data_IF_401741987033
#
_entry.id   IF_401741987033
#
_cell.length_a   1.000
_cell.length_b   1.000
_cell.length_c   1.000
_cell.angle_alpha   90.00
_cell.angle_beta   90.00
_cell.angle_gamma   90.00
#
_symmetry.space_group_name_H-M   'P 1'
#
loop_
_entity.id
_entity.type
_entity.pdbx_description
1 polymer ?
#
# COMPACT_ATOMS: atom_id res chain seq x y z
N UNK A 1 -11.40 57.18 56.35
CA UNK A 1 -10.77 57.37 55.00
C UNK A 1 -10.51 56.20 54.39
N UNK A 2 -10.23 55.29 55.30
CA UNK A 2 -9.82 53.76 54.95
C UNK A 2 -10.83 52.87 54.14
N UNK A 3 -12.30 53.18 54.42
CA UNK A 3 -12.72 52.71 53.54
C UNK A 3 -13.23 52.57 52.05
N UNK A 4 -13.05 54.23 51.74
CA UNK A 4 -12.36 54.63 50.18
C UNK A 4 -11.50 53.97 49.48
N UNK A 5 -10.42 54.23 50.23
CA UNK A 5 -9.16 53.71 49.58
C UNK A 5 -9.38 51.62 49.19
N UNK A 6 -9.99 50.96 50.31
CA UNK A 6 -9.89 49.85 50.37
C UNK A 6 -11.15 48.81 49.00
N UNK A 7 -12.45 50.44 49.17
CA UNK A 7 -13.27 50.10 47.85
C UNK A 7 -12.26 50.40 46.31
N UNK A 8 -11.37 51.13 45.87
CA UNK A 8 -11.17 51.46 44.91
C UNK A 8 -10.06 50.39 44.45
N UNK A 9 -9.22 49.87 45.73
CA UNK A 9 -8.75 48.65 45.32
C UNK A 9 -8.87 47.44 45.10
N UNK A 10 -9.99 47.01 45.57
CA UNK A 10 -10.84 46.33 45.30
C UNK A 10 -11.39 46.32 43.81
N UNK A 11 -11.79 47.66 43.66
CA UNK A 11 -12.42 47.39 42.02
C UNK A 11 -10.98 47.40 40.81
N UNK A 12 -9.89 47.75 41.35
CA UNK A 12 -8.28 47.99 40.38
C UNK A 12 -8.00 46.37 40.64
N UNK A 13 -8.21 45.47 41.62
CA UNK A 13 -7.95 43.94 41.32
C UNK A 13 -9.52 43.24 40.59
N UNK A 14 -10.86 43.58 40.42
CA UNK A 14 -11.40 43.10 39.63
C UNK A 14 -11.56 43.41 38.04
N UNK A 15 -10.89 44.69 37.81
CA UNK A 15 -10.40 45.14 36.92
C UNK A 15 -8.93 44.39 36.11
N UNK A 16 -8.19 44.02 36.80
CA UNK A 16 -7.14 43.33 36.66
C UNK A 16 -7.43 41.48 36.43
N UNK A 17 -8.42 41.27 36.92
CA UNK A 17 -8.58 40.25 36.98
C UNK A 17 -9.62 39.75 35.57
N UNK A 18 -10.38 40.53 35.28
CA UNK A 18 -10.86 40.47 34.16
C UNK A 18 -10.07 40.65 32.84
N UNK A 19 -8.93 41.20 33.05
CA UNK A 19 -7.76 41.31 31.73
C UNK A 19 -7.29 40.32 31.81
N UNK A 20 -7.06 39.85 32.63
CA UNK A 20 -6.36 37.97 33.01
C UNK A 20 -7.51 36.90 32.55
N UNK A 21 -8.42 37.39 33.00
CA UNK A 21 -9.21 36.35 32.40
C UNK A 21 -9.87 36.45 30.74
N UNK A 22 -9.62 37.41 30.45
CA UNK A 22 -9.75 37.36 28.90
C UNK A 22 -8.51 36.79 28.38
N UNK A 23 -7.27 37.56 28.71
CA UNK A 23 -5.67 37.28 28.19
C UNK A 23 -6.21 35.33 28.40
N UNK A 24 -6.03 34.67 29.03
CA UNK A 24 -6.49 33.18 29.15
C UNK A 24 -7.04 32.67 28.36
N UNK A 25 -8.23 33.13 27.97
CA UNK A 25 -9.14 32.74 27.34
C UNK A 25 -8.95 32.58 26.05
N UNK A 26 -8.09 33.76 25.52
CA UNK A 26 -7.56 34.28 24.11
C UNK A 26 -6.90 32.94 23.90
N UNK A 27 -5.72 32.97 24.87
CA UNK A 27 -4.47 31.90 24.81
C UNK A 27 -5.26 29.98 24.68
N UNK A 28 -5.89 29.87 25.27
CA UNK A 28 -6.72 28.56 25.44
C UNK A 28 -7.81 28.52 23.93
N UNK A 29 -8.08 29.37 23.56
CA UNK A 29 -8.95 29.38 21.92
C UNK A 29 -7.67 29.43 21.13
N UNK A 30 -7.01 30.14 20.93
CA UNK A 30 -5.79 29.19 20.39
C UNK A 30 -5.43 28.03 20.50
N UNK A 31 -4.70 27.77 21.62
CA UNK A 31 -4.39 26.53 21.67
C UNK A 31 -5.91 25.38 21.35
N UNK A 32 -6.31 25.68 21.16
CA UNK A 32 -8.08 25.26 20.88
C UNK A 32 -7.78 24.73 19.35
N UNK A 33 -7.75 25.88 18.47
CA UNK A 33 -7.47 26.00 17.15
C UNK A 33 -6.68 24.90 16.72
N UNK A 34 -5.47 24.85 16.97
CA UNK A 34 -4.04 24.31 17.14
C UNK A 34 -4.20 23.04 17.04
N UNK A 35 -4.96 22.30 18.15
CA UNK A 35 -5.06 20.95 18.39
C UNK A 35 -5.97 20.52 17.51
N UNK A 36 -6.98 21.23 16.74
CA UNK A 36 -8.16 21.09 16.17
C UNK A 36 -7.31 20.94 14.67
N UNK A 37 -6.70 21.84 14.21
CA UNK A 37 -6.07 21.80 13.37
C UNK A 37 -4.91 20.66 12.93
N UNK A 38 -4.07 20.35 14.08
CA UNK A 38 -3.32 18.89 13.98
C UNK A 38 -3.73 17.63 13.86
N UNK A 39 -5.11 17.60 14.68
CA UNK A 39 -5.93 16.50 14.16
C UNK A 39 -6.52 16.66 13.36
N UNK A 40 -6.93 17.06 12.22
CA UNK A 40 -7.63 17.45 10.72
C UNK A 40 -6.19 16.92 9.91
N UNK A 41 -4.91 17.13 10.19
CA UNK A 41 -3.45 17.20 9.58
C UNK A 41 -3.01 15.87 10.38
N UNK A 42 -3.20 14.88 10.79
CA UNK A 42 -2.98 13.62 11.70
C UNK A 42 -4.10 12.30 11.19
N UNK A 43 -5.54 13.02 11.27
CA UNK A 43 -6.33 12.10 10.03
C UNK A 43 -6.24 11.84 8.74
N UNK A 44 -6.19 12.94 8.03
CA UNK A 44 -5.28 13.06 6.89
C UNK A 44 -4.19 12.04 5.76
N UNK A 45 -3.10 12.50 7.46
CA UNK A 45 -1.70 11.57 6.85
C UNK A 45 -2.07 9.62 7.38
N UNK A 46 -3.03 9.55 8.36
CA UNK A 46 -3.48 8.47 8.73
C UNK A 46 -4.38 7.58 7.44
N UNK A 47 -5.45 8.31 6.97
CA UNK A 47 -6.13 8.12 5.90
C UNK A 47 -5.44 7.73 4.63
N UNK A 48 -4.38 8.17 5.08
CA UNK A 48 -3.50 8.46 3.30
C UNK A 48 -2.37 7.10 3.41
N UNK A 49 -1.99 6.70 4.61
CA UNK A 49 -1.08 5.28 5.23
C UNK A 49 -1.62 4.65 4.86
N UNK A 50 -2.98 4.24 5.60
CA UNK A 50 -3.67 3.44 5.73
C UNK A 50 -4.43 3.02 3.94
N UNK A 51 -4.62 3.95 3.26
CA UNK A 51 -4.96 3.66 1.89
C UNK A 51 -3.73 2.67 1.02
N UNK A 52 -2.04 3.22 1.48
CA UNK A 52 -1.48 3.29 1.04
C UNK A 52 -0.65 1.28 1.24
N UNK A 53 -0.91 1.65 2.53
CA UNK A 53 -0.68 -0.43 3.11
C UNK A 53 -2.15 -1.19 1.95
N UNK A 54 -3.02 -0.88 1.88
CA UNK A 54 -4.20 -1.46 1.66
C UNK A 54 -3.47 -1.85 -0.03
N UNK A 55 -3.73 -0.79 -0.84
CA UNK A 55 -2.78 -1.04 -2.23
C UNK A 55 -1.09 -2.14 -2.15
N UNK A 56 -0.59 -1.86 -0.92
CA UNK A 56 0.56 -2.45 -1.16
C UNK A 56 0.43 -4.20 -1.23
N UNK A 57 -0.38 -4.69 0.31
CA UNK A 57 -1.22 -6.02 0.65
C UNK A 57 -2.13 -5.97 -0.69
N UNK A 58 -2.74 -5.55 -1.20
CA UNK A 58 -3.50 -6.38 -2.76
C UNK A 58 -2.61 -6.64 -3.94
N UNK A 59 -1.61 -5.64 -4.28
CA UNK A 59 -0.17 -5.87 -4.96
C UNK A 59 0.57 -6.63 -4.46
N UNK A 60 1.43 -7.47 -3.15
CA UNK A 60 1.87 -8.74 -2.59
C UNK A 60 0.73 -9.93 -2.74
N UNK A 61 -0.68 -9.66 -2.75
CA UNK A 61 -1.32 -10.55 -2.71
C UNK A 61 -1.47 -11.32 -4.16
N UNK A 62 -1.45 -10.07 -5.55
CA UNK A 62 -1.11 -10.65 -6.88
C UNK A 62 -0.08 -11.21 -6.99
N UNK A 63 1.34 -10.53 -6.66
CA UNK A 63 2.41 -12.07 -6.78
C UNK A 63 2.28 -13.39 -5.94
N UNK A 64 2.05 -13.37 -4.71
CA UNK A 64 1.68 -14.86 -4.56
C UNK A 64 0.93 -15.36 -4.92
N UNK A 65 0.07 -14.88 -5.97
CA UNK A 65 -0.85 -16.45 -6.61
C UNK A 65 -0.54 -16.23 -7.76
N UNK A 66 0.64 -15.55 -8.39
CA UNK A 66 1.61 -15.27 -9.32
C UNK A 66 2.42 -16.52 -9.40
N UNK A 67 3.28 -15.93 -8.29
CA UNK A 67 4.26 -17.31 -7.75
C UNK A 67 3.27 -18.80 -7.68
N UNK A 68 2.54 -19.16 -6.89
CA UNK A 68 1.90 -20.47 -6.89
C UNK A 68 1.11 -20.56 -8.38
N UNK A 69 0.93 -20.16 -9.19
CA UNK A 69 0.61 -20.17 -10.56
C UNK A 69 1.80 -20.67 -11.46
N UNK A 70 2.75 -20.23 -11.48
CA UNK A 70 3.90 -20.67 -12.27
C UNK A 70 4.78 -21.80 -11.03
N UNK A 71 4.30 -21.72 -9.99
CA UNK A 71 4.93 -23.20 -9.25
C UNK A 71 3.73 -24.44 -9.41
N UNK A 72 2.79 -24.18 -9.59
CA UNK A 72 1.71 -25.48 -10.29
C UNK A 72 1.82 -25.48 -11.51
N UNK A 73 1.89 -24.70 -12.52
CA UNK A 73 2.18 -24.82 -13.82
C UNK A 73 3.07 -24.42 -14.68
N UNK A 74 4.65 -25.22 -14.17
CA UNK A 74 5.68 -24.53 -14.83
C UNK A 74 5.81 -24.94 -16.18
N UNK A 75 5.90 -23.93 -16.79
CA UNK A 75 5.98 -23.58 -18.08
C UNK A 75 4.98 -23.26 -19.18
N UNK A 76 3.53 -23.21 -18.78
CA UNK A 76 2.43 -22.70 -19.12
C UNK A 76 2.26 -21.19 -19.51
N UNK A 77 3.30 -20.57 -18.59
CA UNK A 77 3.52 -18.97 -19.38
C UNK A 77 3.98 -19.02 -20.78
N UNK A 78 3.91 -18.23 -21.30
CA UNK A 78 3.97 -17.59 -22.64
C UNK A 78 5.34 -17.26 -22.72
N UNK A 79 6.50 -17.34 -23.42
CA UNK A 79 7.42 -16.73 -23.35
C UNK A 79 7.62 -15.42 -23.76
N UNK A 80 6.56 -15.19 -24.71
CA UNK A 80 6.82 -13.94 -26.15
C UNK A 80 5.71 -12.88 -25.48
N UNK A 81 4.80 -13.37 -24.44
CA UNK A 81 3.67 -12.38 -24.15
C UNK A 81 3.27 -12.64 -22.72
N UNK A 82 3.10 -11.28 -21.90
CA UNK A 82 2.58 -11.23 -20.68
C UNK A 82 1.04 -12.04 -20.30
N UNK A 83 1.30 -12.92 -19.18
CA UNK A 83 0.14 -13.66 -19.10
C UNK A 83 -0.86 -12.43 -18.09
N UNK A 84 -1.62 -11.82 -18.24
CA UNK A 84 -2.30 -11.28 -16.83
C UNK A 84 -3.47 -12.56 -16.14
N UNK A 85 -2.85 -12.23 -14.95
CA UNK A 85 -3.94 -12.84 -13.66
C UNK A 85 -4.44 -11.52 -12.91
N UNK A 86 -5.76 -11.67 -12.50
CA UNK A 86 -6.30 -10.45 -12.11
C UNK A 86 -7.58 -11.05 -11.05
N UNK A 87 -7.55 -10.38 -10.00
CA UNK A 87 -8.23 -11.06 -8.52
C UNK A 87 -10.00 -11.38 -9.06
N UNK A 88 -10.40 -10.41 -9.71
CA UNK A 88 -11.94 -11.57 -10.72
C UNK A 88 -12.29 -13.02 -11.06
N UNK A 89 -11.03 -12.97 -12.27
CA UNK A 89 -10.28 -14.34 -12.93
C UNK A 89 -10.63 -15.84 -11.87
N UNK A 90 -9.50 -15.19 -10.28
CA UNK A 90 -9.05 -16.14 -10.02
C UNK A 90 -10.00 -16.01 -8.94
N UNK A 91 -11.45 -15.12 -8.71
CA UNK A 91 -12.42 -15.61 -7.63
C UNK A 91 -13.36 -15.88 -8.59
N UNK A 92 -13.70 -16.09 -9.35
CA UNK A 92 -14.24 -17.35 -10.60
C UNK A 92 -15.56 -15.85 -10.70
N UNK A 93 -15.83 -14.69 -10.67
CA UNK A 93 -16.42 -13.73 -10.56
C UNK A 93 -16.60 -12.73 -12.00
N UNK A 94 -17.15 -13.37 -12.78
CA UNK A 94 -17.73 -12.53 -14.05
C UNK A 94 -17.61 -11.53 -14.13
N UNK A 95 -16.39 -10.44 -14.08
CA UNK A 95 -16.90 -9.01 -14.93
C UNK A 95 -17.88 -8.20 -14.33
N UNK A 96 -18.03 -7.64 -12.59
CA UNK A 96 -18.83 -7.13 -12.68
C UNK A 96 -18.26 -5.46 -12.49
N UNK A 97 -19.07 -4.55 -13.31
CA UNK A 97 -18.20 -3.10 -13.67
C UNK A 97 -17.31 -2.16 -12.74
N UNK A 98 -15.99 -2.38 -12.79
CA UNK A 98 -14.93 -2.05 -12.10
C UNK A 98 -14.84 -1.04 -11.21
N UNK A 99 -16.02 -0.10 -11.23
CA UNK A 99 -15.90 1.41 -10.20
C UNK A 99 -16.17 1.10 -8.98
N UNK A 100 -17.02 0.22 -8.41
CA UNK A 100 -17.36 0.10 -7.18
C UNK A 100 -17.36 -1.17 -6.71
N UNK A 101 -16.54 -1.58 -6.63
CA UNK A 101 -16.02 -2.73 -5.57
C UNK A 101 -15.62 -1.86 -3.80
N UNK A 102 -15.99 -2.26 -2.69
CA UNK A 102 -15.66 -1.61 -1.78
C UNK A 102 -14.21 -2.49 -1.34
N UNK A 103 -13.77 -3.22 -2.12
CA UNK A 103 -12.18 -4.40 -2.12
C UNK A 103 -10.88 -3.69 -2.76
N UNK A 104 -10.49 -4.18 -2.05
CA UNK A 104 -9.18 -3.77 -3.26
C UNK A 104 -8.47 -4.91 -4.14
N UNK A 105 -8.17 -4.25 -4.79
CA UNK A 105 -8.33 -5.13 -6.40
C UNK A 105 -6.46 -5.66 -6.70
N UNK A 106 -6.28 -6.48 -7.16
CA UNK A 106 -4.93 -6.78 -7.81
C UNK A 106 -5.14 -7.14 -9.49
N UNK A 107 -3.68 -6.95 -10.62
CA UNK A 107 -3.63 -7.22 -11.50
C UNK A 107 -2.14 -7.94 -11.51
N UNK A 108 -1.72 -8.68 -11.89
CA UNK A 108 -0.90 -9.62 -11.81
C UNK A 108 -0.80 -9.84 -13.31
N UNK A 109 0.82 -9.50 -13.93
CA UNK A 109 0.94 -10.09 -15.10
C UNK A 109 2.99 -10.76 -15.21
N UNK A 110 2.70 -11.91 -15.99
CA UNK A 110 3.49 -12.99 -15.79
C UNK A 110 4.35 -13.20 -16.87
N UNK A 111 5.56 -12.66 -16.69
CA UNK A 111 6.33 -13.32 -17.88
C UNK A 111 7.35 -14.27 -17.66
N UNK A 112 7.63 -15.18 -18.64
CA UNK A 112 8.84 -15.94 -18.62
C UNK A 112 10.02 -15.50 -19.44
N UNK A 113 11.11 -15.24 -18.98
CA UNK A 113 12.48 -14.61 -19.30
C UNK A 113 13.65 -15.36 -19.76
N UNK A 114 12.90 -16.24 -19.54
CA UNK A 114 14.52 -17.58 -20.61
C UNK A 114 14.68 -18.53 -19.42
N UNK A 115 15.73 -19.01 -19.55
CA UNK A 115 16.55 -20.21 -18.94
C UNK A 115 17.03 -19.16 -18.21
N UNK A 116 17.47 -19.47 -16.55
CA UNK A 116 17.65 -19.60 -15.34
C UNK A 116 18.89 -19.64 -15.36
N UNK A 117 20.38 -18.93 -14.81
CA UNK A 117 21.32 -19.74 -14.34
C UNK A 117 21.33 -21.46 -13.66
N UNK A 118 21.97 -21.96 -13.38
CA UNK A 118 22.01 -22.81 -12.71
C UNK A 118 21.92 -22.68 -11.22
N UNK A 119 20.97 -23.15 -10.47
CA UNK A 119 21.06 -22.54 -8.84
C UNK A 119 22.29 -23.54 -8.28
N UNK A 120 22.69 -23.01 -6.91
CA UNK A 120 24.17 -23.39 -6.35
C UNK A 120 23.51 -24.89 -6.00
N UNK A 121 23.73 -25.84 -5.81
CA UNK A 121 23.90 -27.57 -5.98
C UNK A 121 22.92 -27.85 -6.84
N UNK A 122 22.75 -27.51 -7.98
CA UNK A 122 21.28 -28.04 -8.60
C UNK A 122 22.56 -28.98 -10.01
N UNK A 123 21.95 -30.41 -10.58
CA UNK A 123 22.88 -30.55 -11.36
C UNK A 123 22.61 -30.23 -12.56
N UNK A 124 23.66 -29.84 -13.91
CA UNK A 124 23.37 -28.85 -14.91
C UNK A 124 22.53 -29.56 -16.12
N UNK A 125 22.12 -30.27 -15.74
CA UNK A 125 21.12 -31.43 -16.67
C UNK A 125 20.15 -31.04 -16.47
N UNK A 126 19.04 -29.80 -15.31
CA UNK A 126 18.06 -29.59 -15.30
C UNK A 126 18.09 -28.48 -15.78
N UNK A 127 16.86 -28.00 -16.53
CA UNK A 127 17.13 -26.83 -17.17
C UNK A 127 15.76 -25.83 -15.99
N UNK A 128 16.37 -24.87 -15.30
CA UNK A 128 15.58 -24.07 -14.56
C UNK A 128 15.01 -22.95 -15.52
N UNK A 129 13.95 -21.67 -14.69
CA UNK A 129 13.32 -20.78 -15.80
C UNK A 129 13.27 -19.94 -15.09
N UNK A 130 13.72 -18.63 -15.33
CA UNK A 130 13.35 -17.31 -14.96
C UNK A 130 12.00 -16.41 -15.42
N UNK A 131 11.06 -16.29 -14.35
CA UNK A 131 10.01 -15.43 -14.51
C UNK A 131 10.09 -14.03 -13.54
N UNK A 132 9.48 -13.64 -14.33
CA UNK A 132 9.17 -12.04 -14.14
C UNK A 132 7.75 -11.63 -13.93
N UNK A 133 7.52 -11.58 -12.40
CA UNK A 133 6.28 -11.05 -12.07
C UNK A 133 5.89 -9.18 -10.96
N UNK A 134 4.50 -8.87 -12.13
CA UNK A 134 4.60 -7.34 -12.28
C UNK A 134 3.43 -7.63 -11.55
N UNK A 135 2.79 -6.84 -10.18
CA UNK A 135 1.25 -6.99 -9.69
C UNK A 135 1.28 -5.61 -9.64
N UNK A 136 0.14 -5.11 -9.74
CA UNK A 136 -0.33 -3.81 -9.58
C UNK A 136 -1.78 -3.70 -8.75
N UNK A 137 -1.48 -3.33 -7.34
CA UNK A 137 -2.65 -3.03 -6.27
C UNK A 137 -3.72 -1.69 -6.41
N UNK A 138 -5.17 -2.03 -6.61
CA UNK A 138 -6.06 -1.17 -6.75
C UNK A 138 -7.13 -1.05 -5.90
N UNK A 139 -6.84 0.15 -4.99
CA UNK A 139 -7.42 1.07 -3.41
C UNK A 139 -8.84 1.69 -4.07
N UNK A 140 -10.00 1.31 -3.23
CA UNK A 140 -10.77 1.61 -3.24
C UNK A 140 -11.17 3.23 -3.29
N UNK A 141 -9.96 4.20 -4.21
CA UNK A 141 -10.29 5.67 -4.13
C UNK A 141 -9.24 5.30 -5.79
N UNK A 142 -8.92 4.32 -6.38
CA UNK A 142 -8.07 4.56 -7.43
C UNK A 142 -6.55 4.65 -7.17
N UNK A 143 -5.98 4.57 -5.77
CA UNK A 143 -4.58 4.41 -5.47
C UNK A 143 -4.08 3.23 -6.18
N UNK A 144 -2.79 3.59 -6.28
CA UNK A 144 -2.50 2.39 -6.99
C UNK A 144 -0.88 1.90 -6.36
N UNK A 145 0.09 0.89 -6.07
CA UNK A 145 1.09 0.51 -5.90
C UNK A 145 1.36 -0.67 -6.75
N UNK A 146 2.30 -0.66 -7.45
CA UNK A 146 3.05 -1.73 -8.05
C UNK A 146 4.52 -2.31 -7.49
N UNK A 147 4.23 -3.74 -7.69
CA UNK A 147 5.52 -4.55 -6.79
C UNK A 147 5.62 -5.32 -8.23
N UNK A 148 7.24 -5.56 -7.89
CA UNK A 148 7.83 -6.27 -9.21
C UNK A 148 8.50 -7.92 -8.55
N UNK A 149 8.17 -8.78 -8.80
CA UNK A 149 9.48 -10.04 -8.24
C UNK A 149 9.49 -11.08 -9.48
N UNK A 150 10.85 -11.30 -9.37
CA UNK A 150 11.60 -11.83 -10.20
C UNK A 150 11.80 -13.43 -8.87
N UNK A 151 11.37 -14.20 -10.44
CA UNK A 151 11.88 -16.23 -9.76
C UNK A 151 12.45 -16.99 -10.84
N UNK A 152 13.17 -17.64 -10.31
CA UNK A 152 13.57 -19.03 -10.54
C UNK A 152 13.26 -20.36 -10.48
N UNK A 153 12.79 -21.36 -11.29
CA UNK A 153 12.09 -22.68 -10.80
C UNK A 153 12.98 -23.33 -11.45
N UNK A 154 12.73 -24.64 -11.31
CA UNK A 154 13.07 -26.01 -12.00
C UNK A 154 11.44 -26.55 -11.96
N UNK A 155 11.83 -26.99 -13.38
CA UNK A 155 9.98 -27.97 -13.41
C UNK A 155 10.40 -29.13 -12.75
N UNK A 156 9.64 -29.73 -12.40
CA UNK A 156 9.27 -31.66 -11.60
C UNK A 156 9.27 -31.93 -13.00
N UNK A 157 10.22 -32.82 -13.13
CA UNK A 157 10.49 -33.62 -14.21
C UNK A 157 10.69 -34.89 -13.34
N UNK A 158 9.14 -35.73 -13.63
CA UNK A 158 8.52 -36.56 -12.96
C UNK A 158 9.23 -38.01 -12.75
N UNK A 159 9.89 -38.01 -13.94
CA UNK A 159 10.92 -38.92 -14.03
C UNK A 159 12.24 -38.93 -13.51
N UNK A 160 12.35 -38.62 -12.27
CA UNK A 160 13.79 -38.41 -11.96
C UNK A 160 13.81 -38.26 -9.75
N UNK A 161 12.60 -38.27 -9.41
CA UNK A 161 12.30 -38.37 -7.79
C UNK A 161 12.63 -37.20 -7.17
N UNK A 162 13.31 -36.18 -7.92
CA UNK A 162 13.32 -35.35 -7.26
C UNK A 162 12.48 -34.28 -7.22
N UNK A 163 11.46 -33.72 -5.61
CA UNK A 163 10.90 -33.23 -5.25
C UNK A 163 11.65 -31.65 -5.35
N UNK A 164 11.16 -30.42 -6.35
CA UNK A 164 11.88 -29.31 -6.89
C UNK A 164 11.26 -28.70 -5.74
N UNK A 165 12.61 -27.57 -5.46
CA UNK A 165 12.33 -26.84 -3.79
C UNK A 165 12.55 -25.36 -5.16
N UNK A 166 11.33 -24.44 -4.99
CA UNK A 166 11.13 -23.18 -5.63
C UNK A 166 11.89 -22.72 -4.23
N UNK A 167 13.18 -22.01 -5.11
CA UNK A 167 13.65 -20.88 -4.56
C UNK A 167 13.42 -19.58 -4.82
N UNK A 168 13.07 -18.84 -4.09
CA UNK A 168 12.19 -17.14 -3.94
C UNK A 168 13.72 -16.31 -3.79
N UNK A 169 14.01 -16.13 -5.16
CA UNK A 169 14.74 -14.48 -5.03
C UNK A 169 14.27 -13.31 -4.89
N UNK A 170 13.76 -13.07 -4.02
CA UNK A 170 12.39 -11.77 -3.73
C UNK A 170 13.30 -10.18 -3.82
N UNK A 171 13.78 -10.00 -5.04
CA UNK A 171 13.71 -8.68 -4.62
C UNK A 171 12.76 -7.88 -5.19
N UNK A 172 11.76 -6.80 -3.90
CA UNK A 172 10.75 -6.11 -3.69
C UNK A 172 11.36 -4.65 -4.26
N UNK A 173 11.05 -4.27 -5.39
CA UNK A 173 11.28 -2.93 -5.78
C UNK A 173 9.62 -2.83 -5.85
N UNK A 174 9.22 -1.56 -4.78
CA UNK A 174 8.11 -1.59 -4.82
C UNK A 174 7.95 0.10 -5.12
N UNK A 175 7.40 0.20 -6.79
CA UNK A 175 7.05 2.04 -6.83
C UNK A 175 5.72 2.37 -6.64
N UNK A 176 5.65 3.41 -6.38
CA UNK A 176 4.58 4.04 -5.55
C UNK A 176 4.09 5.00 -7.49
N UNK A 177 2.97 4.41 -7.96
CA UNK A 177 1.95 5.18 -9.14
C UNK A 177 1.42 5.95 -8.83
N UNK A 178 2.07 7.80 -8.30
CA UNK A 178 0.72 8.57 -7.64
C UNK A 178 0.45 9.41 -9.51
N UNK A 179 -0.79 8.36 -9.45
CA UNK A 179 -1.73 9.53 -10.82
C UNK A 179 -2.49 9.77 -9.42
N UNK A 180 -1.54 11.29 -9.72
CA UNK A 180 -2.30 12.27 -9.22
C UNK A 180 -3.32 12.80 -10.59
N UNK A 181 -4.74 12.09 -10.16
CA UNK A 181 -6.25 12.98 -11.39
C UNK A 181 -5.77 14.26 -10.90
N UNK A 182 -5.54 15.30 -11.56
CA UNK A 182 -5.94 16.75 -11.92
C UNK A 182 -7.19 16.50 -12.45
N UNK A 183 -8.46 16.44 -11.73
CA UNK A 183 -9.43 16.70 -11.20
C UNK A 183 -9.48 18.30 -10.81
N UNK A 184 -8.94 18.92 -11.94
CA UNK A 184 -9.44 20.76 -12.16
C UNK A 184 -10.91 20.95 -12.22
N UNK A 185 -12.05 20.77 -11.05
CA UNK A 185 -12.81 21.91 -11.28
C UNK A 185 -12.70 23.44 -11.56
N UNK A 186 -13.43 23.76 -12.69
CA UNK A 186 -13.82 25.17 -12.45
C UNK A 186 -14.45 25.61 -11.71
#
# INVERSE_FOLDING_TARGET
>A
MSVLKDRLKAKKEEGAALVIAIILLSAVEILGFALITMSQIDYSVAGNVARSEETLYAAEQGIQIGIDFIANNPGSVPADSPYAIDSLSFRGEESYSQSNEPYPRWNANLRKMGKAPPLPGQPLSLDSFRYFIESTGVGVNGVLRRIRAELSIVPKIEKAGLEGKAELATVVEGEAINKLAATAHP
#
